data_IF_537831907153
#
_entry.id   IF_537831907153
#
_cell.length_a   1.000
_cell.length_b   1.000
_cell.length_c   1.000
_cell.angle_alpha   90.00
_cell.angle_beta   90.00
_cell.angle_gamma   90.00
#
_symmetry.space_group_name_H-M   'P 1'
#
loop_
_entity.id
_entity.type
_entity.pdbx_description
1 polymer ?
#
# COMPACT_ATOMS: atom_id res chain seq x y z
N UNK A 1 -14.92 -10.83 1.52
CA UNK A 1 -13.28 -11.03 1.87
C UNK A 1 -13.00 -9.94 2.29
N UNK A 2 -12.18 -10.46 3.75
CA UNK A 2 -11.86 -9.31 4.71
C UNK A 2 -9.98 -9.58 4.91
N UNK A 3 -9.38 -7.92 4.85
CA UNK A 3 -8.40 -8.05 4.56
C UNK A 3 -7.56 -7.76 5.77
N UNK A 4 -6.34 -8.32 6.50
CA UNK A 4 -6.16 -8.47 7.76
C UNK A 4 -4.43 -8.69 7.82
N UNK A 5 -3.93 -7.12 7.30
CA UNK A 5 -2.49 -7.08 7.11
C UNK A 5 -2.03 -6.24 6.89
N UNK A 6 -3.04 -4.81 7.33
CA UNK A 6 -2.48 -3.53 7.41
C UNK A 6 -2.36 -2.96 8.86
N UNK A 7 -1.66 -2.42 9.14
CA UNK A 7 -1.67 -1.83 10.46
C UNK A 7 -2.53 -0.87 10.16
N UNK A 8 -2.72 -0.17 11.70
CA UNK A 8 -3.84 1.11 11.43
C UNK A 8 -2.83 2.77 10.93
N UNK A 9 -3.16 2.99 9.80
CA UNK A 9 -2.94 4.83 9.29
C UNK A 9 -3.08 5.82 10.29
N UNK A 10 -2.05 6.19 10.32
CA UNK A 10 -2.42 8.00 11.22
C UNK A 10 -3.35 9.06 10.16
N UNK A 11 -3.37 9.16 9.10
CA UNK A 11 -3.99 9.76 8.57
C UNK A 11 -4.99 9.00 7.66
N UNK A 12 -6.35 9.74 7.58
CA UNK A 12 -8.19 9.68 7.15
C UNK A 12 -7.59 9.00 5.97
N UNK A 13 -6.82 9.77 4.73
CA UNK A 13 -6.50 9.82 3.48
C UNK A 13 -5.79 8.72 3.06
N UNK A 14 -4.47 8.32 4.07
CA UNK A 14 -4.51 7.18 3.72
C UNK A 14 -4.72 5.93 3.99
N UNK A 15 -5.67 5.84 4.85
CA UNK A 15 -6.62 5.14 5.30
C UNK A 15 -7.69 4.87 3.77
N UNK A 16 -8.47 5.90 3.16
CA UNK A 16 -9.25 5.85 2.34
C UNK A 16 -8.53 5.55 0.88
N UNK A 17 -6.89 5.71 0.66
CA UNK A 17 -6.25 5.02 -0.28
C UNK A 17 -6.13 3.57 -0.18
N UNK A 18 -5.64 3.01 0.73
CA UNK A 18 -5.91 1.62 0.82
C UNK A 18 -7.04 0.86 0.56
N UNK A 19 -8.16 1.68 1.54
CA UNK A 19 -9.82 0.60 0.96
C UNK A 19 -9.88 1.06 -0.89
N UNK A 20 -9.63 2.16 -1.00
CA UNK A 20 -9.47 1.98 -2.64
C UNK A 20 -8.86 1.53 -3.25
N UNK A 21 -7.73 0.83 -2.78
CA UNK A 21 -6.59 0.10 -3.18
C UNK A 21 -7.87 -1.93 -3.13
N UNK A 22 -8.06 -1.82 -1.93
CA UNK A 22 -8.91 -3.23 -2.03
C UNK A 22 -10.24 -3.64 -2.93
N UNK A 23 -10.75 -2.59 -2.89
CA UNK A 23 -11.80 -2.39 -3.88
C UNK A 23 -11.79 -2.23 -4.88
N UNK A 24 -10.64 -1.81 -5.09
CA UNK A 24 -10.57 -1.77 -7.04
C UNK A 24 -9.85 -3.03 -7.53
N UNK A 25 -8.94 -3.69 -5.79
CA UNK A 25 -8.39 -5.10 -6.39
C UNK A 25 -9.15 -6.36 -6.49
N UNK A 26 -10.41 -6.11 -5.40
CA UNK A 26 -11.56 -6.77 -6.01
C UNK A 26 -12.38 -6.80 -6.97
N UNK A 27 -12.74 -5.45 -7.02
CA UNK A 27 -13.50 -5.75 -8.64
C UNK A 27 -12.50 -5.68 -9.70
N UNK A 28 -11.64 -5.85 -9.92
CA UNK A 28 -10.23 -5.90 -11.32
C UNK A 28 -10.52 -7.54 -11.10
N UNK A 29 -10.01 -8.13 -9.78
CA UNK A 29 -9.79 -9.41 -10.41
C UNK A 29 -11.61 -10.36 -10.73
N UNK A 30 -12.46 -10.00 -9.72
CA UNK A 30 -13.88 -10.25 -10.41
C UNK A 30 -14.29 -10.18 -12.05
N UNK A 31 -13.67 -8.74 -12.45
CA UNK A 31 -14.15 -8.35 -14.04
C UNK A 31 -13.45 -9.67 -14.70
N UNK A 32 -12.10 -10.10 -14.23
CA UNK A 32 -11.39 -10.75 -15.30
C UNK A 32 -11.77 -12.24 -15.10
N UNK A 33 -12.07 -12.61 -13.70
CA UNK A 33 -12.68 -13.63 -13.44
C UNK A 33 -14.03 -14.10 -14.55
N UNK A 34 -14.57 -12.90 -14.32
CA UNK A 34 -16.26 -12.91 -15.21
C UNK A 34 -15.35 -13.23 -17.35
N UNK A 35 -14.11 -12.69 -17.27
CA UNK A 35 -13.53 -13.16 -18.81
C UNK A 35 -13.07 -14.13 -18.95
N UNK A 36 -13.19 -15.24 -18.06
CA UNK A 36 -12.33 -16.66 -17.90
C UNK A 36 -10.95 -16.12 -17.75
N UNK A 37 -10.25 -15.11 -17.53
CA UNK A 37 -8.71 -15.08 -17.14
C UNK A 37 -8.28 -15.52 -16.08
N UNK A 38 -7.01 -16.48 -15.69
CA UNK A 38 -6.58 -17.25 -14.77
C UNK A 38 -5.22 -16.29 -14.33
N UNK A 39 -4.91 -16.79 -13.51
CA UNK A 39 -3.47 -16.44 -12.54
C UNK A 39 -2.53 -17.37 -12.21
N UNK A 40 -1.49 -16.99 -12.58
CA UNK A 40 0.03 -18.45 -12.03
C UNK A 40 -0.15 -17.97 -11.05
N UNK A 41 -0.46 -19.36 -9.88
CA UNK A 41 -0.52 -19.63 -8.30
C UNK A 41 1.02 -19.78 -8.26
N UNK A 42 1.85 -18.78 -7.29
CA UNK A 42 2.94 -18.90 -6.73
C UNK A 42 2.78 -19.92 -5.61
N UNK A 43 4.01 -20.43 -4.93
CA UNK A 43 3.87 -21.26 -3.92
C UNK A 43 3.76 -20.15 -2.57
N UNK A 44 3.38 -20.72 -1.76
CA UNK A 44 3.28 -20.10 -0.30
C UNK A 44 4.64 -19.57 0.58
N UNK A 45 5.66 -20.23 0.06
CA UNK A 45 7.13 -19.51 0.15
C UNK A 45 7.41 -18.47 -0.98
N UNK A 46 7.29 -18.29 -1.79
CA UNK A 46 7.75 -17.16 -2.56
C UNK A 46 6.51 -15.76 -2.37
N UNK A 47 5.52 -16.02 -1.90
CA UNK A 47 4.48 -15.02 -1.15
C UNK A 47 5.29 -14.47 0.09
N UNK A 48 5.51 -15.33 0.71
CA UNK A 48 5.73 -14.93 2.17
C UNK A 48 7.55 -14.00 1.85
N UNK A 49 8.33 -14.61 1.03
CA UNK A 49 9.47 -13.85 0.54
C UNK A 49 8.94 -12.16 0.36
N UNK A 50 8.30 -11.74 -0.40
CA UNK A 50 8.00 -10.85 -0.99
C UNK A 50 7.01 -9.76 0.18
N UNK A 51 6.13 -10.83 1.42
CA UNK A 51 5.97 -10.30 2.30
C UNK A 51 6.62 -10.01 3.19
N UNK A 52 7.78 -10.27 3.69
CA UNK A 52 9.09 -10.20 4.38
C UNK A 52 9.60 -8.62 4.16
N UNK A 53 10.05 -8.99 2.78
CA UNK A 53 10.45 -7.85 2.19
C UNK A 53 9.99 -6.36 2.69
N UNK A 54 8.51 -6.51 1.84
CA UNK A 54 7.76 -5.01 2.65
C UNK A 54 7.90 -4.84 3.62
N UNK A 55 7.29 -5.86 4.54
CA UNK A 55 7.75 -5.75 6.29
C UNK A 55 8.84 -5.04 6.70
N UNK A 56 10.22 -5.08 6.17
CA UNK A 56 11.55 -5.05 6.42
C UNK A 56 12.09 -3.66 6.23
N UNK A 57 11.67 -3.32 4.34
CA UNK A 57 12.05 -2.39 3.64
C UNK A 57 11.20 -1.14 3.23
N UNK A 58 9.89 -1.90 3.56
CA UNK A 58 8.59 -1.12 2.76
C UNK A 58 8.91 -0.56 1.56
N UNK A 59 8.70 0.63 1.07
CA UNK A 59 8.17 1.27 0.11
C UNK A 59 9.50 1.44 -1.09
N UNK A 60 10.55 1.79 -0.41
CA UNK A 60 12.11 1.75 -0.62
C UNK A 60 12.86 0.86 -0.95
N UNK A 61 12.21 -0.53 -0.69
CA UNK A 61 12.66 -1.35 -0.94
C UNK A 61 12.77 -2.38 -2.41
N UNK A 62 12.87 -3.72 -2.70
CA UNK A 62 12.95 -4.27 -3.59
C UNK A 62 11.68 -5.20 -3.61
N UNK A 63 11.17 -5.61 -4.50
CA UNK A 63 10.30 -7.31 -4.40
C UNK A 63 11.04 -8.11 -5.81
N UNK A 64 10.66 -9.11 -5.41
CA UNK A 64 10.80 -10.15 -6.83
C UNK A 64 9.67 -10.42 -7.38
N UNK A 65 9.68 -9.87 -8.78
CA UNK A 65 9.10 -10.22 -9.85
C UNK A 65 9.33 -11.41 -10.56
N UNK A 66 8.12 -12.54 -9.93
CA UNK A 66 8.66 -14.66 -10.22
C UNK A 66 8.01 -13.88 -12.16
N UNK A 67 7.35 -12.88 -12.57
CA UNK A 67 7.51 -13.61 -13.83
C UNK A 67 8.57 -13.08 -14.58
N UNK A 68 9.33 -11.83 -14.03
CA UNK A 68 10.50 -11.54 -14.93
C UNK A 68 11.46 -12.04 -14.45
N UNK A 69 11.33 -12.57 -13.01
CA UNK A 69 12.40 -13.43 -12.50
C UNK A 69 13.62 -12.81 -12.30
N UNK A 70 13.40 -11.08 -11.51
CA UNK A 70 14.19 -10.37 -11.09
C UNK A 70 13.44 -9.67 -9.77
N UNK A 71 14.69 -8.75 -9.09
CA UNK A 71 13.96 -7.95 -8.23
C UNK A 71 14.19 -6.00 -9.49
N UNK A 72 12.30 -5.98 -8.54
CA UNK A 72 12.27 -4.69 -9.03
C UNK A 72 12.17 -3.93 -7.31
N UNK A 73 11.85 -2.45 -8.17
CA UNK A 73 11.47 -1.31 -7.16
C UNK A 73 10.19 -1.80 -6.67
N UNK A 74 9.94 -1.72 -5.40
CA UNK A 74 8.72 -1.81 -4.64
C UNK A 74 7.44 -0.49 -5.19
N UNK A 75 8.18 0.51 -5.40
CA UNK A 75 7.17 2.27 -6.01
C UNK A 75 6.90 1.76 -7.29
N UNK A 76 7.64 1.42 -7.82
CA UNK A 76 7.39 0.71 -9.76
C UNK A 76 6.63 -0.40 -9.83
N UNK A 77 6.73 -1.23 -8.82
CA UNK A 77 5.73 -2.29 -8.78
C UNK A 77 4.06 -1.69 -8.02
N UNK A 78 3.93 -0.95 -7.24
CA UNK A 78 3.06 -0.32 -6.74
C UNK A 78 1.94 0.82 -7.72
N UNK A 79 2.83 1.26 -8.49
CA UNK A 79 2.33 1.85 -9.75
C UNK A 79 1.87 1.36 -10.97
N UNK A 80 2.72 -0.13 -11.14
CA UNK A 80 2.28 -1.14 -12.04
C UNK A 80 1.02 -1.47 -11.50
N UNK A 81 0.80 -1.79 -10.01
CA UNK A 81 -0.44 -1.49 -9.51
C UNK A 81 -1.84 -0.90 -9.66
N UNK A 82 -1.62 0.26 -9.99
CA UNK A 82 -2.81 1.07 -10.03
C UNK A 82 -3.08 0.96 -11.16
N UNK A 83 -2.07 1.35 -12.27
CA UNK A 83 -2.42 1.07 -13.66
C UNK A 83 -2.88 -0.19 -14.22
N UNK A 84 -2.33 -1.49 -13.27
CA UNK A 84 -3.60 -2.41 -13.49
C UNK A 84 -5.12 -2.36 -13.04
N UNK A 85 -5.49 -1.86 -11.91
CA UNK A 85 -6.88 -1.25 -11.54
C UNK A 85 -7.25 -0.06 -11.90
N UNK A 86 -6.89 0.62 -13.13
CA UNK A 86 -7.56 1.90 -13.03
C UNK A 86 -8.50 1.77 -13.70
N UNK A 87 -8.77 0.25 -14.68
CA UNK A 87 -10.45 0.59 -15.30
C UNK A 87 -11.45 0.46 -14.56
N UNK A 88 -11.04 -0.34 -13.12
CA UNK A 88 -12.05 -0.04 -12.49
C UNK A 88 -12.74 0.78 -11.57
N UNK A 89 -11.39 1.94 -11.53
CA UNK A 89 -11.76 2.70 -10.49
C UNK A 89 -12.74 3.74 -10.56
N UNK A 90 -13.21 4.00 -11.58
CA UNK A 90 -14.26 5.34 -12.08
C UNK A 90 -15.55 4.86 -11.85
N UNK A 91 -16.24 3.39 -11.64
CA UNK A 91 -17.25 2.73 -11.77
C UNK A 91 -17.54 2.78 -10.23
N UNK A 92 -16.11 2.47 -9.10
CA UNK A 92 -16.37 2.38 -7.42
C UNK A 92 -16.37 3.97 -7.13
N UNK A 93 -16.07 5.05 -8.04
CA UNK A 93 -16.11 6.62 -7.74
C UNK A 93 -14.93 6.78 -6.51
N UNK A 94 -14.04 5.95 -6.94
CA UNK A 94 -12.80 5.97 -5.36
C UNK A 94 -11.44 6.37 -6.37
N UNK A 95 -11.51 6.75 -7.08
CA UNK A 95 -10.66 7.86 -8.36
C UNK A 95 -9.27 8.63 -7.36
N UNK A 96 -10.08 9.97 -6.79
CA UNK A 96 -9.39 10.65 -5.88
C UNK A 96 -8.69 9.91 -4.73
N UNK A 97 -9.61 8.65 -4.21
CA UNK A 97 -8.68 8.13 -3.02
C UNK A 97 -7.88 7.46 -3.29
N UNK A 98 -7.83 6.71 -4.45
CA UNK A 98 -6.58 6.09 -4.91
C UNK A 98 -5.52 6.91 -5.61
N UNK A 99 -5.22 8.24 -5.80
CA UNK A 99 -4.72 8.97 -6.36
C UNK A 99 -3.77 9.39 -5.62
N UNK A 100 -4.15 9.45 -3.97
CA UNK A 100 -3.17 9.46 -2.70
C UNK A 100 -2.22 8.69 -2.46
N UNK A 101 -1.84 7.98 -3.11
CA UNK A 101 -1.14 6.90 -3.59
C UNK A 101 0.46 7.38 -3.66
N UNK A 102 -0.21 8.00 -4.78
CA UNK A 102 1.11 8.60 -5.27
C UNK A 102 1.94 9.65 -4.25
N UNK A 103 0.47 10.73 -3.54
CA UNK A 103 1.37 11.11 -2.28
C UNK A 103 2.02 11.00 -1.29
N UNK A 104 1.29 9.24 -0.64
CA UNK A 104 2.38 8.14 0.10
C UNK A 104 3.95 7.97 -0.68
N UNK A 105 3.67 7.86 -1.80
CA UNK A 105 4.85 7.51 -2.68
C UNK A 105 6.28 8.53 -2.25
N UNK A 106 5.41 9.72 -2.79
CA UNK A 106 6.32 10.74 -3.10
C UNK A 106 7.04 11.37 -1.44
N UNK A 107 5.81 11.68 -0.69
CA UNK A 107 6.44 11.85 1.12
C UNK A 107 6.91 10.95 2.10
N UNK A 108 6.80 9.69 1.49
CA UNK A 108 7.53 8.03 2.45
C UNK A 108 5.97 7.83 3.54
N UNK A 109 6.53 6.95 4.17
CA UNK A 109 5.49 6.09 4.56
C UNK A 109 4.99 6.93 5.97
N UNK A 110 3.87 6.43 6.46
CA UNK A 110 3.84 6.76 8.24
C UNK A 110 4.95 6.33 9.12
N UNK A 111 5.87 5.47 8.62
CA UNK A 111 6.89 4.83 9.59
C UNK A 111 8.35 5.85 9.19
N UNK A 112 8.24 6.32 7.77
CA UNK A 112 9.48 7.56 7.89
C UNK A 112 9.24 8.62 8.72
N UNK A 113 7.55 9.26 8.50
CA UNK A 113 7.45 10.28 9.49
C UNK A 113 7.99 10.16 10.91
N UNK A 114 7.53 8.71 11.51
CA UNK A 114 7.64 8.34 12.85
C UNK A 114 9.18 8.54 12.97
N UNK A 115 9.61 8.09 12.30
CA UNK A 115 11.09 7.93 12.47
C UNK A 115 12.08 9.42 12.26
N UNK A 116 11.42 9.79 11.22
CA UNK A 116 11.54 11.41 11.46
C UNK A 116 11.64 12.15 12.59
N UNK A 117 10.52 12.38 13.50
CA UNK A 117 10.18 12.60 14.98
C UNK A 117 11.31 12.26 15.78
N UNK A 118 11.00 10.50 15.60
CA UNK A 118 12.28 9.97 16.94
C UNK A 118 13.76 10.72 16.19
N UNK A 119 14.13 10.53 15.35
CA UNK A 119 15.58 11.10 15.66
C UNK A 119 15.85 12.90 15.68
N UNK A 120 14.82 13.86 15.98
CA UNK A 120 14.84 14.93 16.43
C UNK A 120 15.31 14.89 17.66
N UNK A 121 14.73 14.06 18.51
CA UNK A 121 15.04 13.82 19.95
C UNK A 121 15.31 12.78 20.64
N UNK A 122 14.92 11.67 19.91
CA UNK A 122 15.07 10.36 20.53
C UNK A 122 14.49 9.98 21.76
N UNK A 123 13.14 10.41 21.41
CA UNK A 123 12.12 10.37 22.48
C UNK A 123 10.66 9.82 21.78
N UNK A 124 10.37 8.81 22.56
CA UNK A 124 9.15 8.08 22.02
C UNK A 124 7.79 9.17 22.31
N UNK A 125 7.62 10.05 23.77
CA UNK A 125 6.50 10.58 23.91
C UNK A 125 5.98 11.41 23.01
N UNK A 126 7.63 12.17 21.95
CA UNK A 126 7.24 12.93 21.02
C UNK A 126 6.34 12.42 19.58
N UNK A 127 7.00 11.34 19.51
CA UNK A 127 6.31 10.39 18.61
C UNK A 127 4.61 10.03 18.86
N UNK A 128 4.35 9.57 19.92
CA UNK A 128 3.21 9.50 20.44
C UNK A 128 2.18 10.71 19.87
N UNK A 129 2.57 11.64 20.86
CA UNK A 129 1.54 13.31 20.80
C UNK A 129 2.03 13.45 19.21
N UNK A 130 2.77 13.28 18.10
CA UNK A 130 2.96 13.56 16.73
C UNK A 130 1.57 12.47 16.17
N UNK A 131 1.93 11.31 16.59
CA UNK A 131 0.76 10.53 16.02
C UNK A 131 -1.04 10.51 16.35
N UNK A 132 -1.45 11.46 17.63
CA UNK A 132 -2.03 11.92 18.32
C UNK A 132 -3.47 13.01 17.52
N UNK A 133 -1.54 13.84 17.45
CA UNK A 133 -1.58 15.29 16.51
C UNK A 133 -2.88 14.83 14.56
N UNK A 134 -1.67 13.92 14.45
CA UNK A 134 -1.92 13.31 12.64
C UNK A 134 -3.73 12.94 12.90
N UNK A 135 -3.99 12.48 14.03
CA UNK A 135 -5.33 11.38 14.19
C UNK A 135 -6.24 12.37 14.20
N UNK A 136 -5.74 13.80 15.00
CA UNK A 136 -7.48 14.62 15.32
C UNK A 136 -6.75 15.47 13.50
N UNK A 137 -6.19 15.26 13.08
CA UNK A 137 -6.37 16.22 11.98
C UNK A 137 -7.54 16.09 11.15
N UNK A 138 -8.31 14.31 11.08
CA UNK A 138 -9.73 14.24 10.16
C UNK A 138 -10.63 14.40 10.83
N UNK A 139 -10.87 15.12 12.17
CA UNK A 139 -12.14 15.39 12.88
C UNK A 139 -12.17 16.53 13.31
#
# INVERSE_FOLDING_TARGET
>A
IEFRICDCPMLIDETMAFVAIFQALCAKLYKLRAQNMKFINYSRALINENKWRAARYGIDGKMIDFGKEMEVNTRSLVLELLDFVDDVVDELGSRDDLAYVHKILEHGTGADRQLAVYNQNNNFVDVVDYITSQTLRGI
#
